data_IF_415291709037
#
_entry.id   IF_415291709037
#
_cell.length_a   1.000
_cell.length_b   1.000
_cell.length_c   1.000
_cell.angle_alpha   90.00
_cell.angle_beta   90.00
_cell.angle_gamma   90.00
#
_symmetry.space_group_name_H-M   'P 1'
#
loop_
_entity.id
_entity.type
_entity.pdbx_description
1 polymer ?
#
# COMPACT_ATOMS: atom_id res chain seq x y z
N UNK A 1 -10.90 -56.08 55.07
CA UNK A 1 -12.36 -57.07 55.51
C UNK A 1 -13.18 -57.25 53.58
N UNK A 2 -12.90 -58.12 53.71
CA UNK A 2 -14.13 -59.04 52.83
C UNK A 2 -14.82 -58.33 52.16
N UNK A 3 -14.72 -59.20 50.82
CA UNK A 3 -14.84 -60.23 50.28
C UNK A 3 -16.12 -60.50 49.22
N UNK A 4 -15.73 -61.48 48.43
CA UNK A 4 -16.03 -62.41 47.99
C UNK A 4 -17.53 -61.82 47.03
N UNK A 5 -17.64 -62.60 45.74
CA UNK A 5 -17.69 -64.18 45.49
C UNK A 5 -17.85 -63.95 44.29
N UNK A 6 -17.42 -65.09 43.02
CA UNK A 6 -17.38 -66.05 42.34
C UNK A 6 -18.59 -66.15 41.49
N UNK A 7 -19.16 -66.39 40.46
CA UNK A 7 -20.08 -67.13 39.68
C UNK A 7 -19.57 -67.59 38.28
N UNK A 8 -19.46 -68.53 37.71
CA UNK A 8 -19.37 -69.01 36.34
C UNK A 8 -20.85 -69.19 35.95
N UNK A 9 -20.81 -69.05 34.44
CA UNK A 9 -21.85 -70.11 33.74
C UNK A 9 -21.54 -69.93 32.09
N UNK A 10 -21.32 -71.29 32.04
CA UNK A 10 -20.86 -71.51 30.71
C UNK A 10 -22.61 -71.86 29.96
N UNK A 11 -22.07 -71.66 28.93
CA UNK A 11 -22.97 -71.59 27.62
C UNK A 11 -23.13 -71.70 26.28
N UNK A 12 -22.36 -72.81 25.53
CA UNK A 12 -22.89 -73.47 24.13
C UNK A 12 -22.40 -72.67 23.27
N UNK A 13 -21.83 -72.95 22.34
CA UNK A 13 -21.24 -72.93 20.97
C UNK A 13 -22.71 -73.47 20.21
N UNK A 14 -22.88 -72.16 18.92
CA UNK A 14 -24.16 -72.37 17.82
C UNK A 14 -22.77 -71.97 16.35
N UNK A 15 -22.53 -73.15 16.07
CA UNK A 15 -21.68 -72.92 14.60
C UNK A 15 -22.99 -72.41 13.32
N UNK A 16 -22.94 -71.05 12.70
CA UNK A 16 -23.51 -70.67 11.92
C UNK A 16 -22.66 -70.75 10.93
N UNK A 17 -22.90 -71.54 9.84
CA UNK A 17 -21.93 -71.43 8.20
C UNK A 17 -22.43 -70.27 7.67
N UNK A 18 -22.09 -69.20 6.85
CA UNK A 18 -22.55 -68.61 5.81
C UNK A 18 -21.61 -68.26 5.04
N UNK A 19 -22.19 -68.27 3.56
CA UNK A 19 -21.04 -68.51 2.67
C UNK A 19 -20.65 -67.21 1.92
N UNK A 20 -19.14 -66.96 1.77
CA UNK A 20 -18.68 -66.34 1.24
C UNK A 20 -19.57 -65.55 0.05
N UNK A 21 -19.59 -64.13 -0.06
CA UNK A 21 -19.83 -63.01 -1.31
C UNK A 21 -18.55 -62.15 -1.63
N UNK A 22 -17.77 -62.32 -1.56
CA UNK A 22 -16.41 -61.33 -1.81
C UNK A 22 -17.10 -60.41 -2.99
N UNK A 23 -17.49 -58.93 -2.23
CA UNK A 23 -17.58 -58.12 -2.97
C UNK A 23 -16.54 -56.97 -3.70
N UNK A 24 -16.46 -57.53 -4.85
CA UNK A 24 -15.01 -56.63 -5.33
C UNK A 24 -15.70 -55.40 -5.42
N UNK A 25 -15.44 -54.31 -4.50
CA UNK A 25 -15.33 -52.62 -4.85
C UNK A 25 -14.53 -52.38 -6.27
N UNK A 26 -14.63 -52.06 -6.94
CA UNK A 26 -13.46 -51.64 -8.02
C UNK A 26 -13.64 -50.06 -7.92
N UNK A 27 -12.46 -49.75 -7.38
CA UNK A 27 -11.88 -48.17 -7.24
C UNK A 27 -11.95 -47.85 -8.87
N UNK A 28 -12.92 -46.94 -9.54
CA UNK A 28 -12.61 -46.00 -10.12
C UNK A 28 -11.38 -45.03 -10.07
N UNK A 29 -10.62 -44.56 -10.15
CA UNK A 29 -9.93 -44.01 -9.79
C UNK A 29 -9.80 -43.03 -11.19
N UNK A 30 -10.73 -41.77 -11.01
CA UNK A 30 -10.93 -40.73 -12.30
C UNK A 30 -9.76 -39.96 -12.11
N UNK A 31 -8.94 -40.12 -12.90
CA UNK A 31 -7.44 -39.63 -13.21
C UNK A 31 -7.97 -37.68 -13.70
N UNK A 32 -8.12 -36.86 -12.84
CA UNK A 32 -8.45 -35.78 -13.49
C UNK A 32 -7.37 -34.86 -13.92
N UNK A 33 -7.34 -34.62 -14.93
CA UNK A 33 -6.43 -34.23 -15.97
C UNK A 33 -5.96 -32.91 -14.53
N UNK A 34 -4.60 -32.96 -14.40
CA UNK A 34 -4.11 -31.58 -13.93
C UNK A 34 -4.11 -30.38 -14.81
N UNK A 35 -4.67 -29.21 -14.22
CA UNK A 35 -5.02 -27.97 -14.86
C UNK A 35 -3.83 -27.98 -15.16
N UNK A 36 -4.14 -27.56 -16.31
CA UNK A 36 -2.81 -26.39 -16.94
C UNK A 36 -2.36 -25.89 -16.51
N UNK A 37 -1.30 -25.23 -16.09
CA UNK A 37 -1.00 -24.30 -15.02
C UNK A 37 -0.81 -22.59 -15.41
N UNK A 38 -2.01 -22.52 -15.00
CA UNK A 38 -1.54 -21.13 -15.03
C UNK A 38 -1.00 -20.12 -14.97
N UNK A 39 -0.27 -19.86 -16.33
CA UNK A 39 1.16 -19.00 -16.38
C UNK A 39 0.81 -18.14 -15.29
N UNK A 40 1.80 -17.66 -14.54
CA UNK A 40 1.83 -16.25 -14.01
C UNK A 40 2.16 -15.35 -14.79
N UNK A 41 1.53 -14.17 -14.70
CA UNK A 41 1.63 -13.14 -15.61
C UNK A 41 2.93 -12.40 -15.33
N UNK A 42 3.49 -12.02 -16.73
CA UNK A 42 4.90 -11.63 -16.70
C UNK A 42 4.82 -11.03 -15.73
N UNK A 43 6.25 -11.12 -14.75
CA UNK A 43 6.94 -10.11 -13.74
C UNK A 43 6.98 -8.76 -14.84
N UNK A 44 6.68 -7.65 -14.26
CA UNK A 44 6.33 -6.08 -14.62
C UNK A 44 7.72 -6.10 -14.78
N UNK A 45 8.23 -5.43 -16.07
CA UNK A 45 9.66 -4.73 -16.12
C UNK A 45 9.95 -3.48 -15.52
N UNK A 46 9.91 -3.20 -14.10
CA UNK A 46 9.31 -2.04 -13.38
C UNK A 46 10.46 -0.81 -13.50
N UNK A 47 11.60 -1.00 -13.81
CA UNK A 47 12.75 0.14 -14.44
C UNK A 47 12.24 0.67 -15.77
N UNK A 48 11.90 -0.53 -16.59
CA UNK A 48 11.53 0.46 -18.10
C UNK A 48 10.22 0.98 -17.87
N UNK A 49 9.46 0.67 -17.16
CA UNK A 49 8.00 1.38 -16.83
C UNK A 49 8.18 2.53 -15.77
N UNK A 50 9.37 3.05 -15.04
CA UNK A 50 9.71 4.09 -14.36
C UNK A 50 10.15 5.12 -15.33
N UNK A 51 10.68 4.18 -16.36
CA UNK A 51 11.40 5.04 -17.58
C UNK A 51 10.39 5.68 -18.70
N UNK A 52 9.76 4.88 -18.87
CA UNK A 52 8.70 5.21 -19.95
C UNK A 52 7.80 6.24 -18.97
N UNK A 53 7.14 5.80 -17.70
CA UNK A 53 6.64 7.27 -17.01
C UNK A 53 7.37 8.57 -16.99
N UNK A 54 8.53 8.56 -17.05
CA UNK A 54 9.51 9.43 -16.88
C UNK A 54 9.11 10.74 -17.85
N UNK A 55 9.36 9.50 -19.27
CA UNK A 55 9.57 10.21 -20.66
C UNK A 55 8.38 10.49 -21.16
N UNK A 56 7.45 10.30 -20.49
CA UNK A 56 5.79 10.97 -20.87
C UNK A 56 5.48 12.01 -20.40
N UNK A 57 6.47 12.34 -19.32
CA UNK A 57 5.94 13.65 -18.17
C UNK A 57 6.88 14.86 -18.56
N UNK A 58 6.74 15.02 -20.09
CA UNK A 58 6.98 16.40 -20.84
C UNK A 58 7.12 17.85 -19.41
N UNK A 59 6.24 18.14 -18.76
CA UNK A 59 6.60 18.66 -17.88
C UNK A 59 7.30 18.92 -17.11
N UNK A 60 7.91 17.50 -16.67
CA UNK A 60 8.78 17.46 -14.95
C UNK A 60 8.34 17.59 -13.92
N UNK A 61 7.03 16.85 -14.22
CA UNK A 61 6.60 16.98 -12.53
C UNK A 61 6.36 15.92 -11.93
N UNK A 62 6.92 14.90 -12.27
CA UNK A 62 7.42 13.51 -11.61
C UNK A 62 8.83 13.43 -10.84
N UNK A 63 8.64 13.67 -9.25
CA UNK A 63 9.62 13.18 -8.33
C UNK A 63 10.86 12.28 -9.15
N UNK A 64 12.12 12.84 -8.57
CA UNK A 64 13.23 12.08 -9.16
C UNK A 64 13.15 10.81 -8.90
N UNK A 65 14.12 9.88 -9.26
CA UNK A 65 14.47 8.43 -8.78
C UNK A 65 14.74 8.25 -7.51
N UNK A 66 15.47 8.75 -6.82
CA UNK A 66 16.19 9.07 -5.42
C UNK A 66 15.24 9.37 -4.46
N UNK A 67 14.05 10.98 -4.80
CA UNK A 67 13.13 10.58 -4.06
C UNK A 67 12.00 9.90 -4.10
N UNK A 68 11.90 8.90 -5.35
CA UNK A 68 10.93 7.70 -4.77
C UNK A 68 11.32 6.60 -4.43
N UNK A 69 13.00 6.46 -4.40
CA UNK A 69 13.63 5.64 -3.77
C UNK A 69 13.22 5.68 -2.33
N UNK A 70 13.24 6.87 -1.97
CA UNK A 70 13.62 7.58 -0.21
C UNK A 70 12.08 7.28 0.36
N UNK A 71 11.02 7.55 -0.79
CA UNK A 71 9.49 7.52 -0.49
C UNK A 71 9.12 5.78 -0.14
N UNK A 72 9.64 5.15 -1.35
CA UNK A 72 9.55 3.82 -0.69
C UNK A 72 10.37 3.44 0.71
N UNK A 73 11.18 4.05 1.04
CA UNK A 73 11.65 3.19 1.86
C UNK A 73 10.82 3.73 3.71
N UNK A 74 10.36 5.19 3.48
CA UNK A 74 9.60 5.73 4.45
C UNK A 74 8.02 5.15 4.43
N UNK A 75 8.28 4.90 3.54
CA UNK A 75 6.59 4.39 3.75
C UNK A 75 6.60 2.89 4.29
N UNK A 76 7.66 1.64 3.70
CA UNK A 76 8.01 0.63 4.22
C UNK A 76 8.43 0.33 5.91
N UNK A 77 9.23 1.61 6.14
CA UNK A 77 9.84 1.70 7.13
C UNK A 77 8.43 2.20 8.77
N UNK A 78 7.80 3.10 8.45
CA UNK A 78 6.78 3.47 9.18
C UNK A 78 6.26 2.12 9.36
N UNK A 79 5.70 1.65 8.06
CA UNK A 79 4.87 0.29 8.77
C UNK A 79 3.29 0.91 7.90
N UNK A 80 3.62 1.98 7.29
CA UNK A 80 2.31 2.67 7.00
C UNK A 80 0.94 1.93 6.23
N UNK A 81 -0.02 2.00 6.77
CA UNK A 81 -1.13 1.45 6.61
C UNK A 81 -2.45 2.33 5.68
N UNK A 82 -2.31 3.22 5.97
CA UNK A 82 -3.09 4.59 5.24
C UNK A 82 -2.26 5.54 4.84
N UNK A 83 -2.18 5.65 3.42
CA UNK A 83 -1.64 6.72 2.80
C UNK A 83 -1.94 7.37 1.90
N UNK A 84 -2.23 8.92 1.97
CA UNK A 84 -2.53 10.13 0.87
C UNK A 84 -1.14 10.58 0.48
N UNK A 85 -1.32 11.07 -0.95
CA UNK A 85 -0.79 11.98 -1.84
C UNK A 85 -1.56 13.03 -2.07
N UNK A 86 -0.70 14.29 -2.24
CA UNK A 86 -1.69 15.39 -3.45
C UNK A 86 -0.52 15.56 -4.42
N UNK A 87 -1.03 15.65 -5.51
CA UNK A 87 -0.44 15.88 -6.43
C UNK A 87 0.15 14.85 -7.45
N UNK A 88 -0.74 13.47 -7.52
CA UNK A 88 0.14 12.70 -8.11
C UNK A 88 0.63 12.79 -9.68
N UNK A 89 0.53 13.71 -10.13
CA UNK A 89 1.03 13.89 -11.57
C UNK A 89 0.96 12.33 -12.48
N UNK A 90 2.02 11.66 -12.94
CA UNK A 90 1.53 10.58 -13.91
C UNK A 90 1.63 8.95 -13.15
N UNK A 91 1.72 9.34 -11.83
CA UNK A 91 1.56 8.13 -10.33
C UNK A 91 2.96 7.59 -10.44
N UNK A 92 4.60 8.66 -11.14
CA UNK A 92 5.37 8.03 -10.72
C UNK A 92 5.84 7.77 -9.19
N UNK A 93 5.42 9.19 -8.00
CA UNK A 93 5.68 8.58 -6.95
C UNK A 93 4.69 7.42 -6.30
N UNK A 94 3.73 7.97 -6.66
CA UNK A 94 2.71 6.54 -6.31
C UNK A 94 2.82 5.28 -6.34
N UNK A 95 3.63 4.93 -7.74
CA UNK A 95 4.49 3.86 -7.94
C UNK A 95 5.21 2.87 -6.80
N UNK A 96 6.40 4.49 -6.59
CA UNK A 96 7.23 3.63 -5.71
C UNK A 96 6.53 4.07 -4.32
N UNK A 97 5.56 4.49 -3.86
CA UNK A 97 4.80 4.26 -2.57
C UNK A 97 4.60 3.08 -2.74
N UNK A 98 3.30 2.82 -3.98
CA UNK A 98 2.84 1.44 -3.46
C UNK A 98 3.82 0.61 -3.49
N UNK A 99 4.55 0.30 -3.84
CA UNK A 99 5.95 -1.00 -3.75
C UNK A 99 6.55 -0.61 -2.24
N UNK A 100 6.74 0.03 -1.90
CA UNK A 100 6.65 0.15 -0.40
C UNK A 100 5.23 -0.15 0.44
N UNK A 101 4.66 0.07 0.18
CA UNK A 101 2.93 -0.50 0.95
C UNK A 101 2.80 -1.81 0.67
N UNK A 102 3.39 -2.43 -0.66
CA UNK A 102 3.25 -3.86 -0.52
C UNK A 102 3.70 -4.99 0.57
N UNK A 103 4.74 -4.19 0.87
CA UNK A 103 5.19 -4.76 1.95
C UNK A 103 4.50 -4.70 3.56
N UNK A 104 3.87 -3.38 3.07
CA UNK A 104 3.37 -3.85 5.13
C UNK A 104 1.99 -3.88 4.78
N UNK A 105 1.23 -4.38 3.64
CA UNK A 105 0.13 -4.19 3.25
C UNK A 105 -1.01 -3.32 3.56
N UNK A 106 -0.50 -1.59 3.46
CA UNK A 106 -1.23 -0.47 3.54
C UNK A 106 -1.98 -0.28 2.01
N UNK A 107 -2.47 0.88 2.23
CA UNK A 107 -2.99 1.20 0.73
C UNK A 107 -2.52 2.72 0.61
N UNK A 108 -3.08 3.67 -0.96
CA UNK A 108 -2.28 4.55 -1.14
C UNK A 108 -3.08 5.20 -1.95
N UNK A 109 -4.12 6.54 -1.09
CA UNK A 109 -5.11 7.88 -2.45
C UNK A 109 -4.21 8.19 -2.14
N UNK A 110 -4.14 8.45 -4.12
CA UNK A 110 -3.21 9.65 -4.78
C UNK A 110 -4.32 10.53 -5.33
N UNK A 111 -4.47 12.04 -4.99
CA UNK A 111 -4.92 13.14 -6.07
C UNK A 111 -4.11 13.70 -6.47
N UNK A 112 -4.62 13.55 -8.21
CA UNK A 112 -4.29 14.45 -9.30
C UNK A 112 -5.45 15.26 -9.82
N UNK A 113 -4.82 16.88 -9.91
CA UNK A 113 -6.59 17.92 -10.45
C UNK A 113 -6.26 17.35 -11.86
N UNK A 114 -5.24 16.81 -12.52
CA UNK A 114 -5.53 16.74 -13.89
C UNK A 114 -6.35 15.63 -14.73
N UNK A 115 -7.32 15.44 -15.32
CA UNK A 115 -8.11 14.45 -15.37
C UNK A 115 -7.25 13.77 -16.42
N UNK A 116 -6.41 14.36 -17.27
CA UNK A 116 -5.69 13.31 -18.12
C UNK A 116 -4.51 12.51 -17.75
N UNK A 117 -3.69 13.44 -16.98
CA UNK A 117 -3.05 13.30 -15.69
C UNK A 117 -3.45 12.18 -15.05
N UNK A 118 -4.47 12.25 -14.40
CA UNK A 118 -4.85 11.03 -13.19
C UNK A 118 -5.25 10.27 -13.72
N UNK A 119 -5.79 10.00 -14.88
CA UNK A 119 -6.01 8.64 -16.45
C UNK A 119 -4.81 7.83 -16.23
N UNK A 120 -3.74 8.46 -16.99
CA UNK A 120 -2.75 8.10 -16.77
C UNK A 120 -1.84 7.50 -16.12
N UNK A 121 -2.05 8.11 -14.64
CA UNK A 121 -1.29 7.84 -13.60
C UNK A 121 -2.55 6.07 -12.99
N UNK A 122 -3.35 6.19 -13.18
CA UNK A 122 -4.14 4.78 -12.91
C UNK A 122 -3.53 3.32 -13.80
N UNK A 123 -3.34 4.41 -15.01
CA UNK A 123 -2.96 3.06 -16.00
C UNK A 123 -1.37 2.54 -15.86
N UNK A 124 -0.68 3.81 -15.22
CA UNK A 124 0.85 3.22 -15.16
C UNK A 124 1.08 2.46 -13.53
N UNK A 125 -0.19 2.47 -12.69
CA UNK A 125 -0.30 1.99 -11.31
C UNK A 125 -0.75 0.54 -11.62
N UNK A 126 -1.32 0.58 -12.78
CA UNK A 126 -2.60 -0.74 -13.26
C UNK A 126 -1.28 -1.41 -13.91
N UNK A 127 -0.21 -0.63 -14.82
CA UNK A 127 0.87 -1.64 -15.68
C UNK A 127 2.00 -2.34 -14.27
N UNK A 128 2.31 -1.08 -12.96
CA UNK A 128 2.63 -1.33 -12.02
C UNK A 128 2.84 -2.96 -11.01
N UNK A 129 1.21 -3.21 -11.45
CA UNK A 129 0.91 -4.32 -10.64
C UNK A 129 0.06 -3.70 -9.52
N UNK A 130 -0.05 -2.26 -9.54
CA UNK A 130 -0.38 -2.19 -7.54
C UNK A 130 -1.75 -1.36 -8.17
N UNK A 131 -2.71 -1.67 -8.42
CA UNK A 131 -4.51 -1.26 -8.77
C UNK A 131 -4.90 -1.80 -7.80
N UNK A 132 -4.72 -2.95 -6.91
CA UNK A 132 -5.46 -3.42 -5.58
C UNK A 132 -4.59 -2.60 -4.36
N UNK A 133 -3.57 -1.66 -4.38
CA UNK A 133 -3.23 -0.91 -3.29
C UNK A 133 -3.25 0.43 -3.72
N UNK A 134 -3.06 0.94 -4.64
CA UNK A 134 -3.10 2.31 -5.34
C UNK A 134 -4.29 2.85 -6.01
N UNK A 135 -5.11 3.75 -5.12
CA UNK A 135 -6.31 4.84 -6.29
C UNK A 135 -6.30 5.74 -6.77
N UNK A 136 -6.28 6.20 -7.70
CA UNK A 136 -5.88 7.71 -8.39
C UNK A 136 -7.19 8.39 -8.03
N UNK A 137 -7.63 9.49 -7.96
CA UNK A 137 -8.65 10.30 -7.47
C UNK A 137 -8.36 11.59 -8.87
N UNK A 138 -9.19 11.70 -9.65
CA UNK A 138 -9.41 13.38 -10.61
C UNK A 138 -9.73 14.13 -9.91
N UNK A 139 -9.49 15.45 -9.70
CA UNK A 139 -9.80 16.47 -9.16
C UNK A 139 -9.46 17.21 -8.02
N UNK A 140 -9.96 18.14 -7.60
CA UNK A 140 -9.35 19.55 -6.70
C UNK A 140 -9.25 18.85 -5.27
N UNK A 141 -7.89 18.58 -4.84
CA UNK A 141 -7.37 18.44 -3.48
C UNK A 141 -8.32 18.87 -2.52
N UNK A 142 -8.92 20.30 -2.92
CA UNK A 142 -9.63 20.85 -1.37
C UNK A 142 -10.87 20.05 -1.19
N UNK A 143 -11.53 20.10 -2.23
CA UNK A 143 -12.88 19.07 -2.66
C UNK A 143 -12.62 17.19 -2.34
N UNK A 144 -11.79 16.93 -2.46
CA UNK A 144 -11.83 15.33 -2.53
C UNK A 144 -10.74 15.38 -0.94
N UNK A 145 -10.14 15.48 -0.62
CA UNK A 145 -9.97 14.67 0.72
C UNK A 145 -10.63 15.32 1.54
N UNK A 146 -11.75 15.70 1.65
CA UNK A 146 -12.98 16.03 2.91
C UNK A 146 -13.66 14.11 2.72
N UNK A 147 -13.72 13.78 1.23
CA UNK A 147 -14.84 12.71 1.58
C UNK A 147 -13.33 11.35 1.34
N UNK A 148 -12.07 11.40 1.91
CA UNK A 148 -11.38 10.01 1.54
C UNK A 148 -11.31 9.92 3.59
N UNK A 149 -11.64 8.74 3.77
CA UNK A 149 -11.25 8.53 5.28
C UNK A 149 -10.23 8.43 5.95
N UNK A 150 -9.61 8.89 6.80
CA UNK A 150 -8.40 8.95 7.76
C UNK A 150 -8.87 8.45 9.18
N UNK A 151 -7.64 8.80 10.07
CA UNK A 151 -7.23 9.15 10.17
C UNK A 151 -5.51 8.40 8.89
N UNK A 152 -4.76 9.05 8.76
CA UNK A 152 -3.44 8.98 7.83
C UNK A 152 -2.56 8.28 8.54
N UNK A 153 -1.62 7.47 7.89
CA UNK A 153 -0.43 7.01 9.28
C UNK A 153 1.10 8.32 8.19
N UNK A 154 0.80 8.47 6.87
CA UNK A 154 1.38 9.41 5.84
C UNK A 154 1.02 10.10 5.04
N UNK A 155 1.10 11.29 5.32
CA UNK A 155 0.60 11.70 4.23
C UNK A 155 1.82 12.51 3.30
N UNK A 156 1.92 12.81 2.43
CA UNK A 156 2.61 13.50 1.15
C UNK A 156 2.22 14.21 0.19
N UNK A 157 2.77 15.38 0.49
CA UNK A 157 2.26 16.78 -0.20
C UNK A 157 3.79 17.29 -1.54
N UNK A 158 3.09 16.94 -2.60
CA UNK A 158 4.02 17.41 -4.03
C UNK A 158 2.79 17.83 -5.26
N UNK A 159 1.86 19.42 -4.24
CA UNK A 159 1.45 19.97 -5.75
C UNK A 159 1.51 21.70 -5.03
N UNK A 160 1.03 22.35 -5.69
CA UNK A 160 0.89 23.64 -5.82
C UNK A 160 1.87 24.83 -4.85
N UNK A 161 2.84 24.73 -4.64
CA UNK A 161 4.20 25.19 -3.73
C UNK A 161 3.42 26.32 -2.64
N UNK A 162 1.95 27.16 -3.41
CA UNK A 162 1.65 28.26 -2.95
C UNK A 162 -0.09 28.02 -1.89
N UNK A 163 -0.26 26.36 -2.21
CA UNK A 163 -0.95 26.17 -1.38
C UNK A 163 -0.69 25.02 -0.17
N UNK A 164 0.56 25.38 0.23
CA UNK A 164 1.51 24.01 1.07
C UNK A 164 0.51 23.85 2.61
N UNK A 165 0.67 25.43 2.15
CA UNK A 165 0.38 25.76 4.08
C UNK A 165 -0.74 25.49 4.40
N UNK A 166 -2.20 25.55 3.26
CA UNK A 166 -3.45 25.50 3.39
C UNK A 166 -3.50 23.68 3.50
N UNK A 167 -2.76 23.26 2.69
CA UNK A 167 -2.85 21.43 2.59
C UNK A 167 -2.04 20.82 4.30
N UNK A 168 -1.27 21.73 4.57
CA UNK A 168 -1.13 21.28 6.16
C UNK A 168 -1.81 21.67 7.07
N UNK A 169 -2.86 22.98 6.92
CA UNK A 169 -3.55 23.62 8.12
C UNK A 169 -4.75 22.00 7.85
N UNK A 170 -5.19 21.90 6.35
CA UNK A 170 -6.38 20.87 6.30
C UNK A 170 -5.98 19.37 6.86
N UNK A 171 -4.56 18.41 6.75
CA UNK A 171 -4.20 17.44 6.88
C UNK A 171 -3.57 17.20 7.99
N UNK A 172 -3.23 18.30 8.81
CA UNK A 172 -2.23 17.80 9.66
C UNK A 172 -2.92 17.04 10.81
N UNK A 173 -4.32 17.69 11.24
CA UNK A 173 -5.11 17.62 12.38
C UNK A 173 -5.40 15.68 11.41
N UNK A 174 -5.20 15.22 10.46
CA UNK A 174 -5.59 13.86 9.98
C UNK A 174 -4.62 13.21 9.92
N UNK A 175 -3.28 13.24 10.19
CA UNK A 175 -2.25 12.34 10.47
C UNK A 175 -2.27 11.90 11.58
N UNK A 176 -2.01 10.51 11.80
CA UNK A 176 -2.21 10.18 13.27
C UNK A 176 -0.88 10.44 13.95
N UNK A 177 -0.81 10.75 15.64
CA UNK A 177 0.12 10.32 16.09
C UNK A 177 1.09 9.31 16.08
N UNK A 178 2.26 10.03 15.90
CA UNK A 178 3.14 9.09 14.95
C UNK A 178 3.49 8.79 13.98
N UNK A 179 2.33 9.47 12.95
CA UNK A 179 2.46 9.71 11.79
C UNK A 179 3.25 10.35 11.04
N UNK A 180 3.79 10.82 9.97
CA UNK A 180 4.65 11.48 8.86
C UNK A 180 4.00 12.34 8.31
N UNK A 181 4.18 13.74 8.25
CA UNK A 181 3.89 14.56 6.61
C UNK A 181 4.84 14.88 6.04
N UNK A 182 5.27 14.55 4.68
CA UNK A 182 6.45 14.69 4.13
C UNK A 182 5.74 15.90 2.71
N UNK A 183 6.64 16.57 2.38
CA UNK A 183 6.33 17.50 1.42
C UNK A 183 7.60 17.66 0.77
N UNK A 184 7.49 17.56 -0.80
CA UNK A 184 8.68 17.90 -1.45
C UNK A 184 8.63 19.19 -1.91
N UNK A 185 9.81 19.21 -3.19
CA UNK A 185 10.30 20.93 -3.58
C UNK A 185 10.67 21.79 -2.27
N UNK A 186 11.31 21.35 -1.01
CA UNK A 186 11.71 22.02 0.05
C UNK A 186 12.50 22.82 -0.04
N UNK A 187 13.53 22.27 -0.79
CA UNK A 187 14.75 23.28 -1.28
C UNK A 187 14.65 24.13 -2.40
N UNK A 188 14.28 23.90 -3.60
CA UNK A 188 14.43 24.41 -5.06
C UNK A 188 13.28 25.34 -4.36
N UNK A 189 11.82 25.47 -3.99
CA UNK A 189 10.89 25.75 -3.84
C UNK A 189 10.84 26.82 -2.90
N UNK A 190 11.55 26.95 -2.03
CA UNK A 190 11.33 27.53 -0.44
C UNK A 190 10.80 28.46 -0.73
N UNK A 191 11.33 29.58 -1.20
CA UNK A 191 10.83 31.02 -1.95
C UNK A 191 9.11 30.60 -1.85
N UNK A 192 8.50 30.10 -2.77
CA UNK A 192 7.05 29.68 -3.11
C UNK A 192 6.04 29.36 -1.61
N UNK A 193 6.57 28.71 -0.67
CA UNK A 193 6.14 27.75 0.50
C UNK A 193 6.94 28.42 1.85
N UNK A 194 7.27 29.44 2.10
CA UNK A 194 8.14 30.39 3.05
C UNK A 194 7.03 29.86 4.43
N UNK A 195 5.61 30.49 4.04
CA UNK A 195 4.54 30.18 5.33
C UNK A 195 4.68 28.71 5.60
N UNK A 196 4.76 27.60 4.97
CA UNK A 196 4.65 26.53 4.96
C UNK A 196 5.90 26.04 5.78
N UNK A 197 6.99 25.83 5.66
CA UNK A 197 8.39 25.70 6.19
C UNK A 197 8.16 26.56 7.70
N UNK A 198 7.54 27.65 7.56
CA UNK A 198 7.81 28.36 8.65
C UNK A 198 6.71 27.75 9.99
N UNK A 199 5.85 27.12 9.36
CA UNK A 199 5.09 26.55 10.10
C UNK A 199 5.33 24.88 10.87
N UNK A 200 6.08 24.55 9.71
CA UNK A 200 6.41 22.76 10.09
C UNK A 200 7.63 23.30 11.16
N UNK A 201 8.28 23.97 11.11
CA UNK A 201 9.84 24.43 11.81
C UNK A 201 9.28 24.53 13.13
N UNK A 202 8.03 25.64 13.75
CA UNK A 202 7.79 26.17 14.59
C UNK A 202 6.94 25.38 15.61
N UNK A 203 6.09 24.52 14.36
CA UNK A 203 4.85 23.69 15.21
C UNK A 203 5.52 22.54 16.62
N UNK A 204 4.57 22.99 17.49
CA UNK A 204 5.23 22.08 18.61
C UNK A 204 5.02 20.69 18.71
N UNK A 205 3.77 20.57 17.82
CA UNK A 205 3.47 19.41 17.80
C UNK A 205 4.40 18.13 16.97
N UNK A 206 5.63 18.62 16.36
CA UNK A 206 5.91 18.13 14.72
C UNK A 206 7.45 18.16 15.52
N UNK A 207 8.23 17.17 15.03
CA UNK A 207 9.49 16.87 14.98
C UNK A 207 9.62 17.00 13.73
N UNK A 208 10.42 18.41 12.78
CA UNK A 208 10.80 18.01 11.51
C UNK A 208 12.17 18.30 11.07
N UNK A 209 12.90 17.78 10.07
CA UNK A 209 13.73 17.73 8.82
C UNK A 209 13.70 17.61 7.83
N UNK A 210 15.26 18.72 7.12
CA UNK A 210 15.00 18.61 5.62
C UNK A 210 15.87 17.41 5.17
N UNK A 211 15.65 16.60 4.23
CA UNK A 211 16.36 15.84 3.76
C UNK A 211 16.98 15.93 2.06
N UNK A 212 17.96 15.61 1.82
CA UNK A 212 18.06 15.87 0.11
C UNK A 212 18.36 14.91 -0.81
N UNK A 213 17.49 14.01 -0.63
CA UNK A 213 18.03 12.61 -1.72
C UNK A 213 17.86 13.11 -3.16
N UNK A 214 17.44 14.35 -3.40
CA UNK A 214 17.60 14.86 -4.79
C UNK A 214 18.05 16.48 -4.35
N UNK A 215 18.52 17.38 -5.23
CA UNK A 215 18.35 18.60 -5.02
C UNK A 215 17.22 19.42 -4.61
N UNK A 216 16.12 18.59 -5.10
CA UNK A 216 15.09 19.22 -4.56
C UNK A 216 14.42 19.33 -3.44
N UNK A 217 14.53 18.25 -2.14
CA UNK A 217 14.68 18.63 -1.03
C UNK A 217 13.38 17.71 -0.86
N UNK A 218 13.44 17.51 0.25
CA UNK A 218 11.89 16.76 1.08
C UNK A 218 11.83 17.13 2.84
N UNK A 219 11.00 17.55 3.00
CA UNK A 219 10.52 17.63 4.27
C UNK A 219 9.98 16.65 5.05
N UNK A 220 10.65 15.88 5.83
CA UNK A 220 9.67 14.79 7.20
C UNK A 220 9.53 15.10 7.97
N UNK A 221 8.30 15.62 8.39
CA UNK A 221 7.73 15.83 9.59
C UNK A 221 6.78 14.61 10.64
N UNK A 222 7.35 14.24 11.88
CA UNK A 222 6.62 13.04 12.54
C UNK A 222 5.65 14.29 13.49
N UNK A 223 4.83 13.36 13.58
CA UNK A 223 3.84 14.01 13.98
C UNK A 223 3.64 13.57 15.75
N UNK A 224 4.01 13.95 16.41
CA UNK A 224 3.82 14.07 18.10
C UNK A 224 2.13 13.62 18.74
N UNK A 225 2.41 13.10 19.60
CA UNK A 225 1.47 12.52 20.55
C UNK A 225 0.48 13.37 21.03
#
# INVERSE_FOLDING_TARGET
>A
MIGGDNRRGRTRATRMTTSGGALFVALILIAMPLGAGAQSPPAVDLPRLLQQIKMADTDQLSVSEEDGRFLRVMIATSGAKRVLEVGGAFGYSAVWMGLGLRHTGGRLTTIEFDATRAKAAAENVKKAGLADIVTVVAGDAFKEIPKIEGPFDVVFLDAWKRDYKRFLDLLLPRVKPGGLFLAHNVVNKETEMRDFLDAIKNDPRLFTTIVTPSGEGMSVSYKLK
#
